data_IF_937348971768
#
_entry.id   IF_937348971768
#
_cell.length_a   1.000
_cell.length_b   1.000
_cell.length_c   1.000
_cell.angle_alpha   90.00
_cell.angle_beta   90.00
_cell.angle_gamma   90.00
#
_symmetry.space_group_name_H-M   'P 1'
#
loop_
_entity.id
_entity.type
_entity.pdbx_description
1 polymer ?
#
# COMPACT_ATOMS: atom_id res chain seq x y z
N UNK A 1 19.14 -15.72 -10.06
CA UNK A 1 17.64 -15.95 -9.78
C UNK A 1 17.02 -14.71 -10.66
N UNK A 2 16.23 -14.50 -11.42
CA UNK A 2 15.51 -13.83 -11.79
C UNK A 2 13.99 -13.70 -11.44
N UNK A 3 13.45 -12.09 -11.17
CA UNK A 3 12.13 -11.75 -10.25
C UNK A 3 12.18 -10.30 -11.04
N UNK A 4 10.82 -10.03 -11.03
CA UNK A 4 10.62 -9.20 -11.45
C UNK A 4 10.01 -7.82 -10.19
N UNK A 5 9.86 -6.62 -10.53
CA UNK A 5 9.41 -5.79 -9.13
C UNK A 5 8.53 -4.69 -9.83
N UNK A 6 7.30 -5.05 -9.20
CA UNK A 6 6.23 -3.88 -9.71
C UNK A 6 6.15 -3.02 -8.56
N UNK A 7 6.05 -1.38 -8.98
CA UNK A 7 5.78 -0.17 -7.64
C UNK A 7 5.28 0.42 -8.27
N UNK A 8 4.04 1.14 -7.35
CA UNK A 8 3.27 2.25 -7.05
C UNK A 8 4.50 2.78 -6.15
N UNK A 9 4.79 3.84 -7.03
CA UNK A 9 5.60 5.40 -6.40
C UNK A 9 4.62 6.76 -6.21
N UNK A 10 4.93 7.12 -4.80
CA UNK A 10 4.29 8.54 -4.59
C UNK A 10 2.88 8.86 -4.62
N UNK A 11 2.17 7.91 -4.98
CA UNK A 11 0.86 8.12 -4.67
C UNK A 11 0.02 8.72 -3.57
N UNK A 12 -0.54 10.02 -3.84
CA UNK A 12 -1.06 10.31 -3.17
C UNK A 12 -2.75 10.70 -3.34
N UNK A 13 -2.72 10.23 -1.87
CA UNK A 13 -4.70 9.87 -1.71
C UNK A 13 -5.32 10.89 -0.50
N UNK A 14 -6.25 11.21 -0.21
CA UNK A 14 -6.89 11.70 0.59
C UNK A 14 -8.13 10.82 1.45
N UNK A 15 -7.65 10.61 2.78
CA UNK A 15 -7.90 9.73 3.42
C UNK A 15 -8.71 9.80 4.83
N UNK A 16 -9.12 8.67 5.00
CA UNK A 16 -9.78 9.40 6.68
C UNK A 16 -9.82 8.23 7.92
N UNK A 17 -8.36 8.06 8.19
CA UNK A 17 -7.11 7.36 8.56
C UNK A 17 -6.69 7.88 9.69
N UNK A 18 -6.95 7.62 11.09
CA UNK A 18 -6.23 7.85 12.39
C UNK A 18 -7.07 7.37 14.01
N UNK A 19 -5.69 8.05 14.52
CA UNK A 19 -6.55 7.50 16.68
C UNK A 19 -7.97 8.30 16.71
N UNK A 20 -7.28 9.20 16.30
CA UNK A 20 -8.10 10.19 17.12
C UNK A 20 -10.02 10.36 16.09
N UNK A 21 -11.11 11.06 16.65
CA UNK A 21 -12.43 10.62 16.38
C UNK A 21 -12.26 11.61 14.80
N UNK A 22 -11.41 13.18 15.30
CA UNK A 22 -11.02 14.43 14.48
C UNK A 22 -10.22 14.00 12.82
N UNK A 23 -9.54 13.06 12.85
CA UNK A 23 -8.82 12.42 11.99
C UNK A 23 -9.51 11.87 11.14
N UNK A 24 -10.47 10.62 11.69
CA UNK A 24 -11.78 10.11 10.94
C UNK A 24 -12.95 11.08 9.94
N UNK A 25 -12.99 11.96 10.73
CA UNK A 25 -13.73 13.07 10.63
C UNK A 25 -13.39 13.95 9.71
N UNK A 26 -12.11 14.48 9.48
CA UNK A 26 -11.34 15.52 8.38
C UNK A 26 -10.71 14.97 7.72
N UNK A 27 -10.04 13.84 7.61
CA UNK A 27 -8.98 13.65 6.40
C UNK A 27 -7.84 13.62 6.88
N UNK A 28 -6.67 12.96 5.97
CA UNK A 28 -5.62 13.73 5.48
C UNK A 28 -4.95 12.99 4.32
N UNK A 29 -3.94 13.51 3.91
CA UNK A 29 -3.28 13.40 2.88
C UNK A 29 -2.37 11.97 2.82
N UNK A 30 -2.41 10.90 2.37
CA UNK A 30 -1.75 10.01 2.62
C UNK A 30 -0.70 10.02 1.03
N UNK A 31 0.27 9.29 1.32
CA UNK A 31 1.33 8.48 0.37
C UNK A 31 1.46 7.30 0.28
N UNK A 32 1.39 6.29 -0.56
CA UNK A 32 1.31 5.43 -0.62
C UNK A 32 2.66 5.02 -1.61
N UNK A 33 3.38 4.06 -1.07
CA UNK A 33 4.96 3.19 -1.96
C UNK A 33 4.03 2.09 -1.49
N UNK A 34 4.19 1.20 -3.16
CA UNK A 34 3.74 -0.23 -3.09
C UNK A 34 4.82 -0.98 -3.61
N UNK A 35 5.70 -2.10 -3.19
CA UNK A 35 6.92 -3.12 -4.28
C UNK A 35 6.49 -4.26 -4.44
N UNK A 36 5.75 -4.98 -5.37
CA UNK A 36 5.82 -6.20 -5.20
C UNK A 36 6.64 -7.02 -6.01
N UNK A 37 7.61 -7.82 -5.73
CA UNK A 37 8.22 -8.63 -6.16
C UNK A 37 7.85 -10.23 -6.48
N UNK A 38 8.42 -10.35 -7.95
CA UNK A 38 7.52 -11.96 -8.09
C UNK A 38 8.35 -12.76 -9.45
N UNK A 39 8.96 -13.96 -8.87
CA UNK A 39 9.47 -14.47 -9.81
C UNK A 39 8.71 -15.23 -10.76
N UNK A 40 9.02 -15.00 -12.41
CA UNK A 40 8.39 -15.43 -13.27
C UNK A 40 8.91 -15.80 -13.97
N UNK A 41 8.40 -17.14 -15.16
CA UNK A 41 8.64 -17.17 -16.29
C UNK A 41 8.12 -16.02 -17.30
N UNK A 42 8.81 -16.15 -18.60
CA UNK A 42 8.39 -14.63 -19.41
C UNK A 42 6.91 -14.82 -19.42
N UNK A 43 6.70 -13.71 -19.35
CA UNK A 43 4.76 -13.28 -19.56
C UNK A 43 4.63 -13.44 -20.97
N UNK A 44 5.38 -13.48 -22.34
CA UNK A 44 5.32 -13.80 -23.29
C UNK A 44 4.16 -12.23 -23.54
N UNK A 45 4.45 -11.56 -23.32
CA UNK A 45 3.97 -9.80 -23.40
C UNK A 45 2.78 -10.07 -23.09
N UNK A 46 2.07 -10.89 -21.78
CA UNK A 46 0.50 -11.30 -21.82
C UNK A 46 0.60 -10.84 -20.30
N UNK A 47 -0.48 -9.51 -20.39
CA UNK A 47 -0.82 -9.32 -18.64
C UNK A 47 -1.27 -10.02 -17.72
N UNK A 48 -1.83 -11.12 -18.63
CA UNK A 48 -2.65 -12.44 -17.48
C UNK A 48 -1.50 -12.98 -16.73
N UNK A 49 0.16 -12.95 -17.19
CA UNK A 49 1.15 -13.72 -16.74
C UNK A 49 2.19 -12.58 -15.48
N UNK A 50 1.53 -11.25 -15.37
CA UNK A 50 2.05 -10.85 -14.96
C UNK A 50 1.40 -10.64 -13.36
N UNK A 51 1.95 -9.64 -12.54
CA UNK A 51 0.92 -8.97 -11.62
C UNK A 51 0.61 -7.32 -12.09
N UNK A 52 -0.60 -6.94 -12.57
CA UNK A 52 -0.96 -5.73 -13.15
C UNK A 52 -1.23 -4.46 -12.06
N UNK A 53 -0.06 -3.66 -12.26
CA UNK A 53 -0.17 -2.53 -11.38
C UNK A 53 -1.85 -1.61 -11.63
N UNK A 54 -2.56 -1.89 -12.19
CA UNK A 54 -3.91 -1.34 -12.65
C UNK A 54 -4.52 -2.32 -11.03
N UNK A 55 -4.88 -3.53 -10.94
CA UNK A 55 -4.90 -4.64 -10.10
C UNK A 55 -4.14 -3.73 -8.56
N UNK A 56 -3.16 -3.68 -8.40
CA UNK A 56 -2.84 -3.42 -7.49
C UNK A 56 -3.56 -1.90 -7.11
N UNK A 57 -3.34 -0.92 -7.53
CA UNK A 57 -4.24 0.39 -7.47
C UNK A 57 -5.45 -0.04 -7.15
N UNK A 58 -6.28 -0.65 -7.73
CA UNK A 58 -7.89 -1.23 -7.13
C UNK A 58 -7.70 -1.39 -6.23
N UNK A 59 -6.81 -2.30 -5.79
CA UNK A 59 -6.84 -2.62 -4.60
C UNK A 59 -6.51 -2.09 -3.12
N UNK A 60 -5.43 -1.12 -3.66
CA UNK A 60 -5.29 0.07 -2.62
C UNK A 60 -6.07 0.73 -2.07
N UNK A 61 -7.09 1.28 -3.73
CA UNK A 61 -8.19 2.24 -3.57
C UNK A 61 -9.45 1.91 -2.46
N UNK A 62 -9.81 1.07 -2.66
CA UNK A 62 -10.80 0.04 -2.27
C UNK A 62 -10.06 0.41 -0.62
N UNK A 63 -8.58 -0.20 -0.23
CA UNK A 63 -9.07 0.09 1.01
C UNK A 63 -8.49 1.22 1.67
N UNK A 64 -8.03 2.34 0.90
CA UNK A 64 -8.02 3.62 1.08
C UNK A 64 -9.68 4.41 1.57
N UNK A 65 -10.64 3.21 1.34
CA UNK A 65 -12.00 4.16 1.23
C UNK A 65 -12.47 4.09 2.63
N UNK A 66 -12.34 3.25 3.62
CA UNK A 66 -12.47 2.25 4.47
C UNK A 66 -11.73 2.96 5.80
N UNK A 67 -12.52 4.07 7.13
CA UNK A 67 -11.52 4.40 7.62
C UNK A 67 -11.12 3.78 8.76
N UNK A 68 -10.21 3.79 9.06
CA UNK A 68 -9.11 2.71 10.13
C UNK A 68 -8.79 3.72 11.35
N UNK A 69 -8.43 3.13 12.53
CA UNK A 69 -7.72 3.89 13.28
C UNK A 69 -6.15 3.67 13.05
N UNK A 70 -5.46 2.62 12.91
CA UNK A 70 -4.52 2.48 12.22
C UNK A 70 -3.95 2.82 11.28
N UNK A 71 -2.57 2.80 10.61
CA UNK A 71 -2.19 3.12 9.53
C UNK A 71 -1.46 1.43 9.56
N UNK A 72 -1.09 0.93 10.71
CA UNK A 72 -0.89 -0.67 10.94
C UNK A 72 -1.26 -2.03 9.95
N UNK A 73 -2.94 -1.28 10.34
CA UNK A 73 -4.25 -2.07 10.10
C UNK A 73 -4.58 -1.62 8.55
N UNK A 74 -4.27 -0.51 8.09
CA UNK A 74 -4.21 -0.32 6.46
C UNK A 74 -2.75 -0.85 5.68
N UNK A 75 -1.99 -0.39 6.03
CA UNK A 75 -0.33 -1.60 5.33
C UNK A 75 -0.97 -2.60 5.68
N UNK A 76 -1.27 -3.64 6.07
CA UNK A 76 -1.51 -5.12 6.69
C UNK A 76 -2.72 -5.71 5.17
N UNK A 77 -3.81 -5.18 5.62
CA UNK A 77 -4.93 -5.06 5.05
C UNK A 77 -4.58 -5.39 3.62
N UNK A 78 -3.73 -4.20 2.91
CA UNK A 78 -3.35 -3.72 1.31
C UNK A 78 -2.25 -5.27 1.03
N UNK A 79 -2.07 -5.63 1.56
CA UNK A 79 -0.60 -6.16 1.25
C UNK A 79 -1.20 -8.11 1.53
N UNK A 80 -2.19 -8.02 2.44
CA UNK A 80 -2.51 -9.11 2.69
C UNK A 80 -3.33 -9.35 1.28
N UNK A 81 -4.15 -8.34 1.04
CA UNK A 81 -5.14 -8.88 0.14
C UNK A 81 -4.29 -8.99 -1.70
N UNK A 82 -3.35 -8.16 -1.70
CA UNK A 82 -2.59 -8.61 -2.67
C UNK A 82 -2.28 -10.10 -2.67
N UNK A 83 -1.30 -10.12 -1.29
CA UNK A 83 -0.56 -11.59 -1.44
C UNK A 83 -1.98 -12.88 -1.61
N UNK A 84 -3.23 -12.45 -1.42
CA UNK A 84 -3.97 -13.39 -1.82
C UNK A 84 -4.74 -13.75 -3.34
N UNK A 85 -4.28 -12.78 -4.07
CA UNK A 85 -4.49 -11.82 -5.47
C UNK A 85 -3.47 -12.31 -6.10
N UNK A 86 -2.45 -12.46 -6.16
CA UNK A 86 -0.66 -12.55 -6.66
C UNK A 86 -0.12 -13.61 -5.50
N UNK A 87 -0.85 -15.11 -5.74
CA UNK A 87 -0.16 -15.81 -4.82
C UNK A 87 1.53 -16.35 -5.07
N UNK A 88 1.83 -16.11 -6.66
CA UNK A 88 3.18 -15.49 -7.11
C UNK A 88 4.48 -15.01 -6.36
N UNK A 89 3.56 -13.71 -5.20
CA UNK A 89 4.58 -12.54 -4.94
C UNK A 89 5.82 -13.65 -4.29
N UNK A 90 7.11 -12.69 -4.13
CA UNK A 90 7.87 -13.17 -2.89
C UNK A 90 7.80 -12.24 -2.21
N UNK A 91 7.57 -11.03 -2.22
CA UNK A 91 7.73 -10.10 -1.43
C UNK A 91 6.66 -8.96 -1.51
N UNK A 92 6.36 -8.44 -0.68
CA UNK A 92 5.28 -7.68 -0.63
C UNK A 92 5.82 -6.67 0.58
N UNK A 93 5.96 -5.33 0.08
CA UNK A 93 5.78 -4.01 0.91
C UNK A 93 4.95 -3.21 0.60
N UNK A 94 3.96 -2.60 1.67
CA UNK A 94 3.10 -1.49 1.67
C UNK A 94 4.17 -0.42 3.05
N UNK A 95 4.10 0.93 1.83
CA UNK A 95 4.82 2.18 3.17
C UNK A 95 3.49 3.24 2.94
N UNK A 96 3.29 4.01 4.15
CA UNK A 96 1.47 4.57 4.28
C UNK A 96 2.34 5.62 4.85
N UNK A 97 2.22 6.84 4.52
CA UNK A 97 2.75 7.60 5.04
C UNK A 97 2.08 9.08 5.22
N UNK A 98 1.59 9.53 6.46
CA UNK A 98 0.87 10.36 6.70
C UNK A 98 1.44 11.87 6.40
N UNK A 99 1.07 12.92 5.98
CA UNK A 99 1.88 13.85 5.38
C UNK A 99 1.86 15.09 6.23
N UNK A 100 0.81 15.26 7.06
CA UNK A 100 0.44 16.27 8.00
C UNK A 100 -0.13 14.99 9.86
N UNK A 101 0.93 14.36 10.16
CA UNK A 101 0.44 14.17 11.23
C UNK A 101 0.56 14.89 12.56
N UNK A 102 -1.12 14.67 13.43
CA UNK A 102 -1.34 15.73 14.46
C UNK A 102 -0.50 15.68 15.53
N UNK A 103 0.91 15.76 15.62
CA UNK A 103 1.91 15.98 16.91
C UNK A 103 2.33 17.58 16.50
N UNK A 104 1.95 17.61 18.28
CA UNK A 104 2.22 18.82 17.90
C UNK A 104 3.75 19.36 18.32
N UNK A 105 4.32 20.71 18.24
CA UNK A 105 5.56 21.02 17.79
C UNK A 105 6.47 19.87 17.32
N UNK A 106 5.95 19.28 15.87
CA UNK A 106 6.49 18.29 14.84
C UNK A 106 6.28 19.02 13.57
N UNK A 107 7.73 18.60 12.92
CA UNK A 107 7.74 19.31 11.70
C UNK A 107 7.94 17.74 10.90
N UNK A 108 7.14 17.29 9.69
CA UNK A 108 7.54 16.43 9.22
C UNK A 108 6.59 15.51 9.41
N UNK A 109 6.87 13.86 8.78
CA UNK A 109 5.92 13.12 8.09
C UNK A 109 5.86 11.66 8.99
N UNK A 110 5.23 10.80 9.29
CA UNK A 110 5.19 9.89 10.05
C UNK A 110 4.49 8.36 9.27
N UNK A 111 5.31 7.32 9.14
CA UNK A 111 5.03 6.05 7.97
C UNK A 111 5.08 4.98 8.74
N UNK A 112 4.04 4.27 8.42
CA UNK A 112 4.38 2.91 8.77
C UNK A 112 4.20 2.13 7.55
N UNK A 113 5.27 0.75 7.57
CA UNK A 113 6.08 -0.44 6.40
C UNK A 113 5.37 -1.47 6.79
N UNK A 114 4.44 -2.57 6.28
CA UNK A 114 4.23 -3.84 6.55
C UNK A 114 4.63 -4.64 5.39
N UNK A 115 5.18 -5.54 6.02
CA UNK A 115 6.28 -6.49 4.52
C UNK A 115 5.87 -7.95 4.79
N UNK A 116 5.68 -8.92 3.67
CA UNK A 116 5.25 -9.95 3.20
C UNK A 116 6.45 -10.62 2.65
N UNK A 117 7.18 -11.45 3.32
CA UNK A 117 8.01 -12.33 2.75
C UNK A 117 8.07 -13.51 2.38
N UNK A 118 7.50 -14.14 1.42
CA UNK A 118 6.85 -15.60 1.29
C UNK A 118 8.11 -16.36 0.76
#
# INVERSE_FOLDING_TARGET
MREYEIRLENVMIYAYHGVFEHERRDGNVFEINLCVRYSGCDSNDDIENTVSYVDLWGIVKEEMTVPRKLLETVARNISEKINARFPQSTFIECKLTKKQPPIKNFTGEASVAYRIVN
#
